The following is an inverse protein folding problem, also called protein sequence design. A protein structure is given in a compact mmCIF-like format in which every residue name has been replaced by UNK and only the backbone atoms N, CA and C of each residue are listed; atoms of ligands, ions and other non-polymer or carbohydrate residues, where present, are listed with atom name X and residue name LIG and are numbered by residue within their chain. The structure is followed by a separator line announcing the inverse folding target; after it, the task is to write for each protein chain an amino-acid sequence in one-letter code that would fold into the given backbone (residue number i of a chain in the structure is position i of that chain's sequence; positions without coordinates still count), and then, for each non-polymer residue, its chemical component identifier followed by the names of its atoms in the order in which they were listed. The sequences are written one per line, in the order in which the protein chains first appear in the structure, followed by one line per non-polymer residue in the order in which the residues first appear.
data_IF_339251368548
#
_entry.id   IF_339251368548
#
_cell.length_a   1.000
_cell.length_b   1.000
_cell.length_c   1.000
_cell.angle_alpha   90.00
_cell.angle_beta   90.00
_cell.angle_gamma   90.00
#
_symmetry.space_group_name_H-M   'P 1'
#
loop_
_entity.id
_entity.type
_entity.pdbx_description
1 polymer ?
#
# COMPACT_ATOMS: atom_id res chain seq x y z
N UNK A 1 4.95 23.95 -12.51
CA UNK A 1 5.46 22.78 -11.58
C UNK A 1 5.61 24.21 -9.97
N UNK A 2 4.73 23.63 -8.75
CA UNK A 2 5.21 25.04 -7.84
C UNK A 2 6.74 24.96 -7.53
N UNK A 3 7.00 26.36 -7.34
CA UNK A 3 8.27 26.65 -7.27
C UNK A 3 8.85 26.33 -6.17
N UNK A 4 8.19 26.27 -4.93
CA UNK A 4 8.78 25.36 -3.39
C UNK A 4 8.67 24.24 -3.79
N UNK A 5 8.61 23.32 -4.54
CA UNK A 5 8.93 21.85 -4.65
C UNK A 5 9.93 21.76 -5.72
N UNK A 6 10.25 22.76 -6.75
CA UNK A 6 11.01 22.44 -7.67
C UNK A 6 12.31 22.82 -7.06
N UNK A 7 12.40 24.13 -6.24
CA UNK A 7 13.67 24.25 -5.30
C UNK A 7 14.00 23.84 -4.64
N UNK A 8 13.22 22.83 -3.75
CA UNK A 8 13.36 21.56 -3.12
C UNK A 8 13.93 20.47 -3.10
N UNK A 9 13.70 20.79 -4.74
CA UNK A 9 14.48 19.24 -5.49
C UNK A 9 15.81 19.73 -6.21
N UNK A 10 16.03 21.12 -6.07
CA UNK A 10 17.19 21.31 -6.66
C UNK A 10 18.20 21.40 -5.54
N UNK A 11 17.57 21.88 -4.85
CA UNK A 11 18.57 21.76 -3.33
C UNK A 11 18.86 20.44 -2.68
N UNK A 12 18.37 19.35 -3.04
CA UNK A 12 18.32 18.17 -2.48
C UNK A 12 17.74 18.07 -0.96
N UNK A 13 16.69 19.25 -1.00
CA UNK A 13 15.77 18.70 0.50
C UNK A 13 14.70 18.43 0.06
N UNK A 14 14.17 17.81 -0.99
CA UNK A 14 12.78 17.26 -0.97
C UNK A 14 12.70 15.41 -0.17
N UNK A 15 11.58 15.91 0.67
CA UNK A 15 11.07 14.71 1.12
C UNK A 15 9.74 13.91 0.66
N UNK A 16 9.82 12.69 0.19
CA UNK A 16 8.57 12.59 0.14
C UNK A 16 7.94 11.35 0.63
N UNK A 17 6.34 11.74 0.76
CA UNK A 17 5.76 10.91 1.67
C UNK A 17 4.87 10.08 0.99
N UNK A 18 4.44 9.29 1.13
CA UNK A 18 4.03 7.72 -0.08
C UNK A 18 2.69 7.48 1.48
N UNK A 19 1.53 7.47 0.58
CA UNK A 19 0.35 6.44 1.12
C UNK A 19 0.20 5.51 -0.02
N UNK A 20 -1.02 4.45 0.18
CA UNK A 20 -0.95 3.09 -0.50
C UNK A 20 -1.49 3.46 -2.12
N UNK A 21 -2.09 4.94 -2.27
CA UNK A 21 -2.26 5.40 -3.91
C UNK A 21 -0.64 4.89 -4.27
N UNK A 22 0.68 5.31 -3.71
CA UNK A 22 1.92 5.24 -4.43
C UNK A 22 1.81 3.73 -5.34
N UNK A 23 1.43 2.68 -4.60
CA UNK A 23 1.57 1.15 -5.03
C UNK A 23 0.05 0.73 -6.25
N UNK A 24 -0.57 1.36 -6.56
CA UNK A 24 -1.92 1.05 -7.49
C UNK A 24 -1.50 0.47 -8.10
N UNK A 25 -0.19 1.34 -8.89
CA UNK A 25 0.13 0.72 -10.68
C UNK A 25 0.87 -0.33 -10.18
N UNK A 26 1.62 -0.48 -9.27
CA UNK A 26 2.18 -1.78 -8.88
C UNK A 26 1.30 -3.01 -9.00
N UNK A 27 2.17 -4.03 -8.83
CA UNK A 27 1.75 -5.78 -8.88
C UNK A 27 2.06 -6.76 -7.73
N UNK A 28 1.06 -7.59 -7.34
CA UNK A 28 1.22 -8.24 -6.43
C UNK A 28 2.17 -9.55 -6.81
N UNK A 29 2.36 -10.64 -6.62
CA UNK A 29 3.14 -11.33 -6.49
C UNK A 29 2.55 -12.36 -7.95
N UNK A 30 1.45 -12.34 -8.08
CA UNK A 30 1.02 -13.31 -8.99
C UNK A 30 0.53 -12.16 -10.46
N UNK A 31 0.56 -10.86 -10.16
CA UNK A 31 0.60 -9.75 -11.47
C UNK A 31 -0.54 -9.24 -11.29
N UNK A 32 -0.94 -9.83 -10.81
CA UNK A 32 -2.45 -8.69 -9.96
C UNK A 32 -2.69 -7.91 -9.54
N UNK A 33 -2.88 -6.54 -9.58
CA UNK A 33 -3.34 -5.33 -9.03
C UNK A 33 -3.12 -4.74 -7.42
N UNK A 34 -2.48 -4.65 -6.96
CA UNK A 34 -2.02 -4.30 -5.56
C UNK A 34 -3.69 -3.59 -5.03
N UNK A 35 -4.37 -4.41 -4.35
CA UNK A 35 -5.38 -3.75 -3.14
C UNK A 35 -5.81 -2.32 -3.08
N UNK A 36 -6.25 -1.07 -2.89
CA UNK A 36 -6.39 -0.52 -2.07
C UNK A 36 -7.06 -0.68 -0.77
N UNK A 37 -7.71 0.26 -0.29
CA UNK A 37 -8.31 0.08 1.22
C UNK A 37 -9.72 -0.55 1.20
N UNK A 38 -10.52 0.05 0.36
CA UNK A 38 -11.72 -0.51 -0.29
C UNK A 38 -11.42 -2.32 -0.57
N UNK A 39 -10.90 -2.23 -1.90
CA UNK A 39 -10.74 -3.65 -1.93
C UNK A 39 -10.45 -4.67 -1.08
N UNK A 40 -9.19 -4.26 -0.39
CA UNK A 40 -8.87 -4.65 0.61
C UNK A 40 -10.06 -5.07 1.95
N UNK A 41 -11.07 -4.11 2.12
CA UNK A 41 -12.03 -4.34 3.24
C UNK A 41 -12.48 -5.54 2.35
N UNK A 42 -13.06 -5.39 1.51
CA UNK A 42 -14.28 -6.74 0.64
C UNK A 42 -13.24 -8.38 0.73
N UNK A 43 -11.69 -7.92 0.48
CA UNK A 43 -11.18 -9.48 0.39
C UNK A 43 -11.03 -9.91 1.87
N UNK A 44 -10.77 -9.06 3.07
CA UNK A 44 -11.24 -9.37 4.75
C UNK A 44 -12.07 -9.96 4.96
N UNK A 45 -13.34 -9.49 4.85
CA UNK A 45 -14.81 -9.43 4.74
C UNK A 45 -14.98 -10.87 4.32
N UNK A 46 -14.95 -11.00 2.58
CA UNK A 46 -15.16 -12.20 2.00
C UNK A 46 -14.03 -13.46 2.83
N UNK A 47 -12.95 -13.54 3.34
CA UNK A 47 -12.42 -14.41 3.50
C UNK A 47 -12.77 -14.45 5.25
N UNK A 48 -13.88 -14.15 6.03
CA UNK A 48 -14.20 -13.99 7.20
C UNK A 48 -15.50 -14.55 6.85
N UNK A 49 -16.26 -14.83 5.70
CA UNK A 49 -17.18 -15.43 5.51
C UNK A 49 -18.30 -14.11 5.31
N UNK A 50 -18.24 -12.89 5.61
CA UNK A 50 -19.07 -11.74 5.70
C UNK A 50 -19.15 -11.16 4.13
N UNK A 51 -20.36 -10.19 4.20
CA UNK A 51 -20.57 -9.63 3.10
C UNK A 51 -20.10 -8.37 3.47
N UNK A 52 -19.68 -7.39 2.67
CA UNK A 52 -19.36 -5.79 2.87
C UNK A 52 -20.10 -5.23 2.75
N UNK A 53 -20.45 -4.11 3.95
CA UNK A 53 -21.11 -3.47 3.94
C UNK A 53 -20.86 -1.91 4.23
N UNK A 54 -19.83 -1.56 3.60
CA UNK A 54 -19.46 -0.13 3.59
C UNK A 54 -18.63 0.67 5.15
N UNK A 55 -18.04 -0.65 5.88
CA UNK A 55 -17.57 -0.85 7.53
C UNK A 55 -16.43 -0.03 6.96
N UNK A 56 -15.76 0.79 7.68
CA UNK A 56 -14.05 1.28 7.83
C UNK A 56 -13.46 -0.13 7.62
N UNK A 57 -12.14 0.20 6.78
CA UNK A 57 -10.68 -1.09 6.73
C UNK A 57 -10.45 -1.04 8.44
N UNK A 58 -10.30 -0.11 9.05
CA UNK A 58 -9.90 -0.03 10.37
C UNK A 58 -11.06 -1.25 11.36
N UNK A 59 -12.00 -0.70 11.53
CA UNK A 59 -13.12 -1.93 11.85
C UNK A 59 -12.94 -3.11 11.38
N UNK A 60 -13.06 -3.38 10.03
CA UNK A 60 -12.71 -4.62 9.40
C UNK A 60 -11.91 -5.54 10.18
N UNK A 61 -10.56 -4.74 10.09
CA UNK A 61 -9.08 -5.24 10.41
C UNK A 61 -8.82 -5.80 12.00
N UNK A 62 -9.81 -5.07 12.97
CA UNK A 62 -10.05 -5.26 14.29
C UNK A 62 -10.59 -6.87 14.21
N UNK A 63 -11.95 -6.66 14.14
CA UNK A 63 -13.06 -7.60 13.49
C UNK A 63 -12.27 -9.15 13.06
N UNK A 64 -11.70 -8.82 11.87
CA UNK A 64 -10.74 -10.04 11.32
C UNK A 64 -10.29 -10.76 12.53
N UNK A 65 -8.58 -9.30 12.90
CA UNK A 65 -7.73 -9.99 14.10
C UNK A 65 -8.58 -11.07 14.99
N UNK A 66 -9.73 -10.74 15.51
CA UNK A 66 -10.68 -11.19 16.54
C UNK A 66 -10.77 -12.73 15.85
N UNK A 67 -11.69 -12.69 14.85
CA UNK A 67 -12.39 -13.82 14.48
C UNK A 67 -12.03 -14.81 14.04
N UNK A 68 -10.86 -14.77 12.81
CA UNK A 68 -9.68 -15.49 12.51
C UNK A 68 -8.52 -15.67 12.81
N UNK A 69 -7.65 -14.48 13.73
CA UNK A 69 -6.82 -14.78 14.73
C UNK A 69 -5.75 -14.40 13.96
N UNK A 70 -4.60 -13.36 14.94
CA UNK A 70 -2.89 -12.62 14.27
C UNK A 70 -2.46 -13.40 12.98
N UNK A 71 -2.20 -14.58 13.40
CA UNK A 71 -1.20 -15.18 12.17
C UNK A 71 -2.11 -15.38 10.86
N UNK A 72 -3.90 -15.91 10.71
CA UNK A 72 -4.27 -15.88 9.63
C UNK A 72 -4.37 -14.67 9.05
N UNK A 73 -4.61 -14.01 9.33
CA UNK A 73 -4.68 -12.09 9.31
C UNK A 73 -3.16 -12.19 8.43
N UNK A 74 -2.40 -12.37 8.66
CA UNK A 74 -0.68 -11.86 8.60
C UNK A 74 -0.71 -12.73 7.31
N UNK A 75 -0.65 -13.81 7.10
CA UNK A 75 -1.07 -14.96 5.97
C UNK A 75 -1.93 -13.89 4.89
N UNK A 76 -2.77 -13.67 5.14
CA UNK A 76 -3.74 -13.08 3.89
C UNK A 76 -3.57 -12.07 3.26
N UNK A 77 -2.56 -11.15 4.16
CA UNK A 77 -2.04 -9.74 3.72
C UNK A 77 -0.42 -10.22 3.03
N UNK A 78 0.02 -11.03 3.04
CA UNK A 78 1.14 -11.53 2.44
C UNK A 78 0.90 -11.86 1.33
N UNK A 79 -0.32 -12.70 1.14
CA UNK A 79 -0.65 -13.28 0.07
C UNK A 79 -0.49 -12.13 -1.29
N UNK A 80 -0.74 -10.92 -0.84
CA UNK A 80 -1.08 -9.56 -1.43
C UNK A 80 0.21 -8.66 -1.74
N UNK A 81 0.44 -8.32 -0.17
CA UNK A 81 1.74 -7.41 -0.08
C UNK A 81 3.03 -7.95 -0.15
N UNK A 82 3.58 -9.28 0.09
CA UNK A 82 5.12 -9.43 0.06
C UNK A 82 5.17 -10.09 -1.89
N UNK A 83 6.57 -9.77 -1.69
CA UNK A 83 6.81 -10.36 -2.98
C UNK A 83 6.39 -9.62 -4.57
N UNK A 84 5.66 -8.03 -4.16
CA UNK A 84 5.39 -7.18 -4.80
C UNK A 84 6.17 -6.95 -6.73
N UNK A 85 5.17 -6.51 -7.51
CA UNK A 85 6.37 -5.98 -8.21
C UNK A 85 5.85 -4.50 -8.27
N UNK A 86 6.96 -3.60 -8.44
CA UNK A 86 7.19 -1.83 -8.46
C UNK A 86 6.89 -1.58 -10.10
N UNK A 87 5.65 -0.68 -9.99
CA UNK A 87 5.33 0.01 -11.30
C UNK A 87 6.83 0.91 -12.01
N UNK A 88 6.31 1.26 -13.00
CA UNK A 88 7.59 1.71 -13.69
C UNK A 88 7.72 3.04 -13.28
N UNK A 89 6.47 3.75 -12.57
CA UNK A 89 6.29 5.35 -11.85
C UNK A 89 6.92 5.66 -10.82
N UNK A 90 6.82 3.87 -10.16
CA UNK A 90 7.61 3.77 -8.72
C UNK A 90 9.47 3.75 -8.88
N UNK A 91 9.52 3.24 -9.76
CA UNK A 91 11.05 2.95 -10.30
C UNK A 91 11.71 3.81 -10.51
N UNK A 92 10.85 5.01 -11.22
CA UNK A 92 11.03 6.47 -11.97
C UNK A 92 11.61 7.17 -10.35
N UNK A 93 10.35 6.95 -9.73
CA UNK A 93 10.25 8.17 -8.17
C UNK A 93 11.33 7.96 -7.84
N UNK A 94 11.85 6.26 -7.13
CA UNK A 94 13.15 6.16 -6.77
C UNK A 94 14.52 6.47 -6.97
N UNK A 95 14.20 6.23 -8.74
CA UNK A 95 15.71 6.98 -9.51
C UNK A 95 16.08 8.28 -9.29
N UNK A 96 14.96 9.31 -8.61
CA UNK A 96 15.57 10.40 -8.24
C UNK A 96 16.30 10.58 -7.10
N UNK A 97 16.92 12.32 -7.12
CA UNK A 97 17.90 12.37 -5.93
C UNK A 97 17.09 12.95 -4.79
N UNK A 98 16.31 12.41 -4.30
CA UNK A 98 15.35 12.45 -3.13
C UNK A 98 16.29 12.28 -1.93
N UNK A 99 15.89 12.89 -0.84
CA UNK A 99 16.83 13.10 0.35
C UNK A 99 16.14 11.88 1.05
N UNK A 100 14.53 11.53 1.02
CA UNK A 100 14.10 10.51 1.94
C UNK A 100 12.58 10.15 0.96
N UNK A 101 12.31 8.98 1.49
CA UNK A 101 11.44 8.18 0.89
C UNK A 101 10.62 8.18 2.64
N UNK A 102 9.06 8.39 3.07
CA UNK A 102 8.48 7.89 4.06
C UNK A 102 7.73 6.86 3.34
N UNK A 103 7.00 6.09 4.33
CA UNK A 103 5.85 5.08 4.09
C UNK A 103 4.90 4.41 5.13
N UNK A 104 3.60 5.13 4.46
CA UNK A 104 2.95 3.85 5.39
C UNK A 104 2.27 2.33 4.90
N UNK A 105 2.42 2.52 3.78
CA UNK A 105 2.49 1.34 2.92
C UNK A 105 3.58 0.14 3.17
N UNK A 106 2.57 -1.22 3.54
CA UNK A 106 2.93 -2.07 3.90
C UNK A 106 3.52 -3.43 3.09
N UNK A 107 3.40 -2.88 1.46
CA UNK A 107 4.22 -3.31 0.39
C UNK A 107 5.74 -3.55 0.41
N UNK A 108 6.16 -4.25 -0.13
CA UNK A 108 7.63 -4.68 -0.52
C UNK A 108 7.96 -3.71 -1.85
N UNK A 109 6.88 -2.54 -2.15
CA UNK A 109 7.27 -1.80 -3.79
C UNK A 109 8.36 -0.70 -3.62
N UNK A 110 8.50 -0.15 -1.92
CA UNK A 110 8.88 1.08 -1.34
C UNK A 110 10.72 0.96 -0.69
#
# INVERSE_FOLDING_TARGET
MNSIIQKSFENGRLVVFLGAGASFSSKTQNGEQIPLGVELSKIIMKEMGYTYSNESLSEIYQAAKTCMGQQRLIELLNKYFKNTRPSEEYKYLVSLPLTRIYSLNIDDCV
#
